data_IF_175972209094
#
_entry.id   IF_175972209094
#
_cell.length_a   1.000
_cell.length_b   1.000
_cell.length_c   1.000
_cell.angle_alpha   90.00
_cell.angle_beta   90.00
_cell.angle_gamma   90.00
#
_symmetry.space_group_name_H-M   'P 1'
#
loop_
_entity.id
_entity.type
_entity.pdbx_description
1 polymer ?
#
# COMPACT_ATOMS: atom_id res chain seq x y z
N UNK A 1 -5.72 -17.43 15.90
CA UNK A 1 -4.43 -16.28 16.31
C UNK A 1 -5.19 -15.28 17.05
N UNK A 2 -4.45 -14.72 18.14
CA UNK A 2 -5.33 -13.40 19.05
C UNK A 2 -4.32 -12.49 17.90
N UNK A 3 -5.28 -11.36 18.43
CA UNK A 3 -4.27 -10.08 17.71
C UNK A 3 -3.20 -9.65 18.40
N UNK A 4 -2.64 -10.30 19.88
CA UNK A 4 -1.33 -10.37 20.52
C UNK A 4 -0.63 -11.36 19.93
N UNK A 5 -1.06 -12.08 19.20
CA UNK A 5 -0.08 -12.95 18.71
C UNK A 5 -0.03 -13.01 17.07
N UNK A 6 -1.00 -12.00 16.01
CA UNK A 6 -0.69 -11.53 14.97
C UNK A 6 0.83 -10.14 15.12
N UNK A 7 0.36 -9.72 16.18
CA UNK A 7 1.23 -8.85 16.43
C UNK A 7 2.61 -9.31 16.72
N UNK A 8 2.52 -10.00 17.10
CA UNK A 8 4.15 -10.81 18.03
C UNK A 8 4.40 -11.33 16.29
N UNK A 9 4.01 -11.97 15.52
CA UNK A 9 4.07 -12.78 14.01
C UNK A 9 5.12 -11.55 13.44
N UNK A 10 5.24 -10.62 13.66
CA UNK A 10 5.91 -9.40 12.67
C UNK A 10 6.71 -8.86 14.11
N UNK A 11 8.04 -9.84 13.77
CA UNK A 11 9.10 -9.67 15.38
C UNK A 11 10.03 -8.58 14.91
N UNK A 12 10.43 -8.81 13.79
CA UNK A 12 11.52 -7.78 13.01
C UNK A 12 11.11 -6.56 12.10
N UNK A 13 12.18 -5.64 11.88
CA UNK A 13 12.24 -4.93 11.47
C UNK A 13 11.92 -5.18 9.51
N UNK A 14 12.54 -6.16 9.60
CA UNK A 14 12.45 -6.55 7.71
C UNK A 14 11.18 -7.52 7.50
N UNK A 15 10.97 -7.44 8.19
CA UNK A 15 9.31 -8.36 8.40
C UNK A 15 8.31 -7.12 7.95
N UNK A 16 8.23 -6.32 9.03
CA UNK A 16 7.68 -5.09 9.09
C UNK A 16 7.69 -4.44 7.81
N UNK A 17 8.87 -3.95 7.56
CA UNK A 17 9.62 -3.83 6.00
C UNK A 17 8.76 -4.24 4.60
N UNK A 18 8.54 -5.65 4.79
CA UNK A 18 8.55 -6.55 3.78
C UNK A 18 6.79 -6.57 3.72
N UNK A 19 6.15 -6.85 4.90
CA UNK A 19 4.74 -6.80 5.43
C UNK A 19 4.14 -5.36 4.84
N UNK A 20 4.29 -4.08 4.80
CA UNK A 20 3.97 -3.00 4.68
C UNK A 20 4.37 -2.54 3.10
N UNK A 21 5.54 -3.20 2.52
CA UNK A 21 5.45 -2.92 1.21
C UNK A 21 5.17 -3.93 0.41
N UNK A 22 5.27 -4.84 0.78
CA UNK A 22 5.39 -5.69 -0.23
C UNK A 22 3.58 -6.29 0.07
N UNK A 23 3.52 -6.43 0.94
CA UNK A 23 1.75 -6.93 1.79
C UNK A 23 0.38 -5.26 0.78
N UNK A 24 1.11 -4.54 1.82
CA UNK A 24 -0.14 -3.38 1.64
C UNK A 24 -0.13 -2.31 0.30
N UNK A 25 1.40 -2.43 0.13
CA UNK A 25 1.47 -1.26 -0.67
C UNK A 25 1.10 -1.51 -2.17
N UNK A 26 2.32 -2.78 -2.23
CA UNK A 26 1.99 -3.38 -3.79
C UNK A 26 1.05 -4.52 -4.14
N UNK A 27 0.42 -4.58 -3.08
CA UNK A 27 -0.95 -5.51 -3.23
C UNK A 27 -0.97 -6.94 -3.12
N UNK A 28 0.66 -7.46 -2.62
CA UNK A 28 0.32 -9.09 -2.09
C UNK A 28 -0.33 -9.44 -1.88
N UNK A 29 -1.28 -10.74 -2.43
CA UNK A 29 -2.49 -11.55 -1.90
C UNK A 29 -1.95 -11.88 -0.38
N UNK A 30 -2.68 -12.41 0.23
CA UNK A 30 -3.22 -12.67 1.67
C UNK A 30 -2.41 -13.92 1.97
N UNK A 31 -2.13 -15.02 0.99
CA UNK A 31 -0.96 -16.55 1.20
C UNK A 31 0.37 -15.80 1.41
N UNK A 32 1.03 -14.84 0.29
CA UNK A 32 2.11 -13.88 0.21
C UNK A 32 2.23 -13.20 1.77
N UNK A 33 1.49 -12.65 2.34
CA UNK A 33 1.14 -11.95 3.74
C UNK A 33 1.10 -12.89 4.80
N UNK A 34 0.67 -13.82 4.67
CA UNK A 34 0.92 -15.32 5.52
C UNK A 34 2.32 -15.98 5.55
N UNK A 35 2.96 -16.07 4.35
CA UNK A 35 4.20 -16.65 4.23
C UNK A 35 5.27 -15.74 5.03
N UNK A 36 5.41 -14.32 4.80
CA UNK A 36 6.01 -13.34 5.61
C UNK A 36 6.11 -13.14 7.12
N UNK A 37 4.67 -13.83 7.68
CA UNK A 37 5.21 -13.99 9.16
C UNK A 37 4.93 -14.90 9.68
N UNK A 38 5.26 -16.41 8.30
CA UNK A 38 5.63 -17.90 8.81
C UNK A 38 4.29 -18.69 9.16
N UNK A 39 3.07 -17.90 8.53
CA UNK A 39 1.72 -18.30 8.70
C UNK A 39 0.85 -18.66 7.40
N UNK A 40 -0.53 -18.92 7.57
CA UNK A 40 -1.33 -19.54 6.44
C UNK A 40 -1.86 -18.34 6.01
N UNK A 41 -2.62 -18.73 4.74
CA UNK A 41 -3.34 -17.30 4.12
C UNK A 41 -4.27 -16.87 4.81
N UNK A 42 -4.98 -17.40 5.70
CA UNK A 42 -6.10 -16.94 6.99
C UNK A 42 -5.48 -16.12 7.85
N UNK A 43 -4.09 -16.14 8.15
CA UNK A 43 -3.35 -15.38 9.21
C UNK A 43 -3.17 -14.53 8.32
N UNK A 44 -2.26 -14.02 7.01
CA UNK A 44 -2.27 -13.16 6.48
C UNK A 44 -3.51 -12.13 6.30
N UNK A 45 -4.63 -13.05 6.14
CA UNK A 45 -5.99 -12.42 5.63
C UNK A 45 -6.37 -11.28 6.94
N UNK A 46 -6.31 -11.75 8.27
CA UNK A 46 -6.29 -11.39 9.40
C UNK A 46 -5.50 -9.92 10.29
N UNK A 47 -3.65 -10.57 9.38
CA UNK A 47 -3.20 -9.72 10.18
C UNK A 47 -3.28 -8.28 9.06
N UNK A 48 -3.71 -8.11 7.34
CA UNK A 48 -3.78 -7.48 6.94
C UNK A 48 -5.30 -6.72 7.45
N UNK A 49 -6.38 -7.02 7.86
CA UNK A 49 -7.39 -6.73 8.10
C UNK A 49 -7.21 -5.66 9.31
N UNK A 50 -6.54 -6.49 10.16
CA UNK A 50 -6.39 -5.94 11.41
C UNK A 50 -5.11 -4.65 11.19
N UNK A 51 -4.29 -4.38 10.41
CA UNK A 51 -4.18 -3.34 9.81
C UNK A 51 -4.39 -2.50 9.41
N UNK A 52 -5.27 -2.60 8.62
CA UNK A 52 -6.23 -1.90 7.75
C UNK A 52 -7.45 -1.21 8.94
N UNK A 53 -7.55 -1.73 9.33
CA UNK A 53 -8.58 -1.58 10.42
C UNK A 53 -7.69 -0.10 11.50
N UNK A 54 -6.93 -0.22 12.12
CA UNK A 54 -6.02 0.53 12.76
C UNK A 54 -5.51 2.06 11.85
N UNK A 55 -5.63 1.69 10.68
CA UNK A 55 -5.59 2.76 9.78
C UNK A 55 -6.66 3.04 8.33
N UNK A 56 -7.80 3.62 9.10
CA UNK A 56 -9.14 3.54 8.40
C UNK A 56 -8.62 4.54 6.88
N UNK A 57 -7.87 5.72 7.39
CA UNK A 57 -7.67 6.58 5.87
C UNK A 57 -6.97 5.72 4.86
N UNK A 58 -6.05 4.85 5.03
CA UNK A 58 -5.13 3.53 4.15
C UNK A 58 -6.43 3.37 3.68
N UNK A 59 -7.36 2.31 4.58
CA UNK A 59 -8.50 2.02 3.92
C UNK A 59 -9.19 2.37 2.65
N UNK A 60 -9.74 3.65 3.27
CA UNK A 60 -10.75 4.47 2.48
C UNK A 60 -9.95 5.01 0.80
N UNK A 61 -8.19 5.17 0.91
CA UNK A 61 -7.39 5.81 0.30
C UNK A 61 -7.76 4.10 -0.98
N UNK A 62 -7.87 3.12 -0.75
CA UNK A 62 -7.49 1.73 -1.34
C UNK A 62 -8.80 1.52 -1.76
N UNK A 63 -9.77 1.70 -1.50
CA UNK A 63 -11.31 1.69 -1.89
C UNK A 63 -11.63 2.24 -2.76
N UNK A 64 -11.78 3.79 -2.30
CA UNK A 64 -11.28 4.59 -3.30
C UNK A 64 -10.31 4.40 -4.97
N UNK A 65 -9.37 4.10 -4.28
CA UNK A 65 -8.41 3.44 -5.88
C UNK A 65 -9.00 2.47 -6.43
N UNK A 66 -9.47 1.58 -6.12
CA UNK A 66 -10.05 0.43 -6.29
C UNK A 66 -11.45 0.42 -7.35
N UNK A 67 -12.18 1.49 -6.98
CA UNK A 67 -13.42 1.94 -7.98
C UNK A 67 -13.30 2.80 -9.25
N UNK A 68 -12.10 2.98 -8.80
CA UNK A 68 -11.17 3.93 -10.36
C UNK A 68 -10.77 2.90 -11.15
N UNK A 69 -10.36 1.57 -10.94
CA UNK A 69 -9.83 0.63 -11.79
C UNK A 69 -10.33 0.55 -13.29
N UNK A 70 -11.99 0.53 -13.08
CA UNK A 70 -12.82 0.38 -14.32
C UNK A 70 -12.42 1.52 -15.32
N UNK A 71 -12.31 2.39 -14.65
CA UNK A 71 -11.98 3.68 -15.79
C UNK A 71 -10.07 3.70 -16.59
N UNK A 72 -9.40 2.93 -16.21
CA UNK A 72 -8.11 2.59 -16.84
C UNK A 72 -7.33 3.55 -15.84
N UNK A 73 -7.61 4.28 -15.72
CA UNK A 73 -7.16 5.55 -14.75
C UNK A 73 -7.02 6.20 -13.73
N UNK A 74 -5.77 6.42 -13.10
CA UNK A 74 -6.16 7.61 -11.89
C UNK A 74 -5.46 9.20 -11.94
N UNK A 75 -6.24 9.99 -11.52
CA UNK A 75 -5.49 11.43 -11.60
C UNK A 75 -4.61 11.70 -10.53
N UNK A 76 -3.66 11.73 -11.11
CA UNK A 76 -2.72 12.38 -10.14
C UNK A 76 -2.27 13.79 -9.23
N UNK A 77 -1.63 13.59 -8.37
CA UNK A 77 -1.83 15.16 -7.22
C UNK A 77 -1.80 16.12 -8.25
N UNK A 78 -1.21 16.17 -9.70
CA UNK A 78 -0.91 17.54 -10.46
C UNK A 78 -2.02 17.36 -11.55
N UNK A 79 -2.50 16.49 -11.24
CA UNK A 79 -3.91 16.63 -12.60
C UNK A 79 -4.00 15.64 -13.92
N UNK A 80 -2.37 15.21 -14.00
CA UNK A 80 -2.05 14.36 -14.76
C UNK A 80 -2.83 12.62 -14.61
N UNK A 81 -3.47 12.03 -15.58
CA UNK A 81 -3.72 10.92 -15.61
C UNK A 81 -2.65 9.78 -15.51
N UNK A 82 -2.62 8.91 -14.89
CA UNK A 82 -1.36 7.76 -14.58
C UNK A 82 -2.81 6.66 -14.85
N UNK A 83 -1.87 5.88 -15.94
CA UNK A 83 -2.50 4.55 -16.17
C UNK A 83 -2.69 3.42 -15.45
N UNK A 84 -3.44 2.84 -15.02
CA UNK A 84 -3.83 1.57 -14.49
C UNK A 84 -4.03 0.22 -15.39
N UNK A 85 -3.50 -0.65 -14.69
CA UNK A 85 -3.16 -2.08 -15.14
C UNK A 85 -4.23 -2.90 -14.66
N UNK A 86 -4.15 -3.28 -13.46
CA UNK A 86 -4.30 -4.07 -12.43
C UNK A 86 -4.57 -3.00 -11.09
N UNK A 87 -5.47 -3.87 -10.34
CA UNK A 87 -5.91 -3.20 -9.25
C UNK A 87 -4.97 -3.40 -8.16
N UNK A 88 -4.30 -4.65 -7.99
CA UNK A 88 -3.07 -4.19 -7.16
C UNK A 88 -2.39 -3.17 -7.06
N UNK A 89 -1.64 -2.74 -8.72
CA UNK A 89 -0.52 -1.92 -8.69
C UNK A 89 -1.04 -0.15 -8.48
N UNK A 90 -2.15 -0.66 -8.53
CA UNK A 90 -3.38 1.10 -8.64
C UNK A 90 -2.85 2.03 -7.08
N UNK A 91 -2.56 1.94 -6.35
CA UNK A 91 -2.17 2.05 -5.22
C UNK A 91 -0.76 2.53 -5.22
N UNK A 92 -0.02 1.88 -5.47
CA UNK A 92 1.54 2.06 -5.76
C UNK A 92 1.55 2.82 -6.73
N UNK A 93 0.81 2.83 -7.87
CA UNK A 93 1.08 3.61 -9.09
C UNK A 93 0.59 5.06 -8.47
N UNK A 94 -0.26 5.19 -7.87
CA UNK A 94 -0.79 6.07 -7.04
C UNK A 94 0.36 7.10 -5.84
N UNK A 95 0.77 6.16 -5.15
CA UNK A 95 1.99 6.61 -4.42
C UNK A 95 3.10 7.28 -5.06
N UNK A 96 3.53 6.40 -5.85
CA UNK A 96 5.10 6.52 -6.71
C UNK A 96 4.88 7.94 -7.78
N UNK A 97 3.40 8.17 -8.14
CA UNK A 97 3.14 8.98 -9.05
C UNK A 97 3.60 10.71 -7.82
N UNK A 98 2.92 10.65 -6.76
CA UNK A 98 3.07 11.64 -5.53
C UNK A 98 4.26 12.27 -5.43
N UNK A 99 5.09 10.95 -5.08
CA UNK A 99 6.33 10.56 -4.45
C UNK A 99 7.30 11.30 -5.32
N UNK A 100 7.11 11.26 -6.85
CA UNK A 100 7.71 11.76 -8.14
C UNK A 100 7.50 13.36 -8.05
N UNK A 101 6.51 14.00 -7.81
CA UNK A 101 5.98 14.94 -7.90
C UNK A 101 6.30 15.98 -7.23
N UNK A 102 6.28 15.69 -5.70
CA UNK A 102 6.74 16.40 -4.41
C UNK A 102 8.35 16.30 -4.25
N UNK A 103 9.01 15.27 -4.80
CA UNK A 103 10.51 15.42 -4.79
C UNK A 103 11.15 16.39 -6.33
N UNK A 104 10.64 16.64 -7.62
CA UNK A 104 10.66 17.31 -8.42
C UNK A 104 10.00 18.75 -7.83
N UNK A 105 9.35 19.20 -7.06
CA UNK A 105 8.97 20.44 -6.70
C UNK A 105 9.88 20.46 -5.81
N UNK A 106 10.20 19.98 -4.97
CA UNK A 106 11.05 20.34 -4.06
C UNK A 106 12.45 20.65 -4.69
N UNK A 107 13.41 20.28 -5.83
CA UNK A 107 14.18 20.23 -6.38
C UNK A 107 13.83 21.49 -7.53
N UNK A 108 12.87 22.28 -7.71
CA UNK A 108 12.47 23.36 -8.44
C UNK A 108 12.71 24.77 -7.19
N UNK A 109 12.14 23.83 -5.81
CA UNK A 109 12.36 25.40 -5.04
C UNK A 109 13.37 25.69 -4.30
N UNK A 110 14.26 24.44 -4.20
CA UNK A 110 15.57 24.92 -3.74
C UNK A 110 16.46 25.23 -5.04
N UNK A 111 16.21 25.16 -5.89
CA UNK A 111 17.15 25.70 -7.63
C UNK A 111 16.73 26.96 -7.03
N UNK A 112 15.23 27.82 -7.39
CA UNK A 112 14.54 29.23 -6.62
C UNK A 112 15.65 29.87 -5.42
N UNK A 113 16.07 29.35 -4.52
CA UNK A 113 16.83 29.68 -3.41
C UNK A 113 18.26 30.34 -3.87
#
# INVERSE_FOLDING_TARGET
MTEQNLARSVETRAQAKTFIYGGILYGAGNAKIGSIVGGTKEDGKRLKEQFLKGLPALKKLQDYVITLVPTGRIEGLDGRYIPIRHKHAALNSLLQSCGAILAKRWVVIFHQL
#
